data_IF_398752674393
#
_entry.id   IF_398752674393
#
_cell.length_a   1.000
_cell.length_b   1.000
_cell.length_c   1.000
_cell.angle_alpha   90.00
_cell.angle_beta   90.00
_cell.angle_gamma   90.00
#
_symmetry.space_group_name_H-M   'P 1'
#
loop_
_entity.id
_entity.type
_entity.pdbx_description
1 polymer ?
#
# COMPACT_ATOMS: atom_id res chain seq x y z
N UNK A 1 14.60 -15.17 27.49
CA UNK A 1 14.72 -14.69 26.51
C UNK A 1 13.90 -13.66 26.68
N UNK A 2 14.67 -11.97 26.65
CA UNK A 2 13.86 -10.67 26.65
C UNK A 2 13.14 -10.81 25.50
N UNK A 3 11.85 -10.04 25.93
CA UNK A 3 10.56 -10.14 25.01
C UNK A 3 10.95 -8.98 23.85
N UNK A 4 11.69 -9.24 22.83
CA UNK A 4 12.05 -8.42 21.83
C UNK A 4 10.84 -7.58 21.36
N UNK A 5 10.74 -6.33 20.93
CA UNK A 5 9.47 -5.97 20.35
C UNK A 5 9.42 -6.10 19.22
N UNK A 6 8.53 -6.37 18.48
CA UNK A 6 7.75 -6.03 17.28
C UNK A 6 8.57 -4.98 16.39
N UNK A 7 9.53 -5.44 15.16
CA UNK A 7 10.51 -4.87 14.65
C UNK A 7 9.29 -4.43 13.27
N UNK A 8 9.18 -2.91 12.84
CA UNK A 8 7.71 -2.99 11.86
C UNK A 8 8.73 -1.92 10.65
N UNK A 9 8.75 -2.59 9.40
CA UNK A 9 8.88 -1.76 7.93
C UNK A 9 8.43 -0.89 7.52
N UNK A 10 8.02 0.72 7.63
CA UNK A 10 7.65 1.51 6.88
C UNK A 10 7.70 2.24 5.67
N UNK A 11 6.93 1.96 4.74
CA UNK A 11 7.12 2.49 3.38
C UNK A 11 5.67 3.52 2.81
N UNK A 12 6.09 4.91 1.82
CA UNK A 12 4.88 4.85 1.15
C UNK A 12 5.06 5.18 -0.36
N UNK A 13 4.24 5.82 -0.73
CA UNK A 13 4.33 6.73 -2.52
C UNK A 13 4.06 7.62 -2.09
N UNK A 14 3.81 8.90 -1.08
CA UNK A 14 3.89 10.13 -1.32
C UNK A 14 4.75 10.75 -0.97
N UNK A 15 6.05 10.12 -0.16
CA UNK A 15 7.33 10.38 -0.17
C UNK A 15 7.33 10.76 1.74
N UNK A 16 8.50 10.84 1.98
CA UNK A 16 9.10 10.65 3.17
C UNK A 16 8.14 11.97 4.36
N UNK A 17 7.89 13.25 3.58
CA UNK A 17 7.60 14.21 4.10
C UNK A 17 5.30 14.30 4.37
N UNK A 18 5.11 13.53 3.43
CA UNK A 18 3.93 13.13 3.08
C UNK A 18 2.89 13.00 4.77
N UNK A 19 1.69 13.73 4.95
CA UNK A 19 0.67 13.48 6.40
C UNK A 19 0.64 12.15 6.63
N UNK A 20 0.29 11.27 5.75
CA UNK A 20 -0.13 9.84 5.63
C UNK A 20 1.35 8.86 6.57
N UNK A 21 2.24 9.69 5.85
CA UNK A 21 3.45 8.10 6.31
C UNK A 21 3.65 8.69 7.94
N UNK A 22 3.59 9.95 8.35
CA UNK A 22 3.78 10.68 9.77
C UNK A 22 2.70 9.81 11.01
N UNK A 23 0.94 10.24 10.30
CA UNK A 23 0.08 9.58 10.68
C UNK A 23 0.31 7.96 11.40
N UNK A 24 0.72 7.32 10.08
CA UNK A 24 0.88 5.90 10.33
C UNK A 24 1.94 5.43 10.93
N UNK A 25 3.26 6.15 11.01
CA UNK A 25 4.08 6.02 12.38
C UNK A 25 3.67 6.35 13.66
N UNK A 26 2.64 7.36 14.00
CA UNK A 26 2.44 7.86 15.43
C UNK A 26 1.51 6.52 15.89
N UNK A 27 0.67 5.88 14.92
CA UNK A 27 -0.62 4.60 15.07
C UNK A 27 0.52 3.59 15.70
N UNK A 28 1.15 3.49 14.95
CA UNK A 28 2.38 2.08 14.65
C UNK A 28 2.93 1.67 15.99
N UNK A 29 3.74 3.43 16.29
CA UNK A 29 5.03 3.43 17.35
C UNK A 29 4.38 2.42 18.85
N UNK A 30 3.49 2.59 19.15
CA UNK A 30 2.96 1.88 20.48
C UNK A 30 2.93 -0.09 20.55
N UNK A 31 2.94 0.13 18.93
CA UNK A 31 3.23 -1.95 18.55
C UNK A 31 4.59 -2.14 18.64
N UNK A 32 5.57 -1.58 18.46
CA UNK A 32 6.83 -2.29 17.96
C UNK A 32 7.71 -0.71 17.92
N UNK A 33 9.24 -1.63 17.56
CA UNK A 33 9.95 -0.37 17.05
C UNK A 33 9.80 -0.50 15.52
N UNK A 34 10.20 0.76 15.07
CA UNK A 34 9.84 1.66 13.46
C UNK A 34 10.89 1.76 13.09
N UNK A 35 11.15 1.07 11.82
CA UNK A 35 12.62 1.78 10.83
C UNK A 35 11.59 1.96 9.51
N UNK A 36 11.63 3.26 9.02
CA UNK A 36 11.14 3.86 7.89
C UNK A 36 11.91 3.61 6.61
N UNK A 37 11.93 3.25 5.87
CA UNK A 37 12.24 3.53 4.25
C UNK A 37 11.50 4.18 3.28
N UNK A 38 11.50 5.41 2.95
CA UNK A 38 10.67 6.08 2.02
C UNK A 38 11.29 6.81 1.12
N UNK A 39 10.46 7.26 -0.15
CA UNK A 39 11.11 7.76 -1.76
C UNK A 39 10.80 9.29 -0.53
N UNK A 40 12.22 10.25 -1.70
CA UNK A 40 12.57 11.40 -1.06
C UNK A 40 11.46 12.68 -2.05
N UNK A 41 10.83 11.94 -2.91
CA UNK A 41 9.55 12.50 -3.31
C UNK A 41 8.42 11.64 -3.90
N UNK A 42 7.16 12.34 -4.16
CA UNK A 42 5.95 11.61 -4.54
C UNK A 42 6.57 10.65 -5.68
N UNK A 43 5.83 9.41 -5.97
CA UNK A 43 6.04 7.72 -6.69
C UNK A 43 4.58 7.59 -7.29
N UNK A 44 3.68 7.90 -7.38
CA UNK A 44 2.44 7.79 -7.40
C UNK A 44 2.05 7.14 -8.53
N UNK A 45 1.31 6.49 -8.87
CA UNK A 45 0.94 5.32 -10.13
C UNK A 45 2.24 4.25 -10.19
N UNK A 46 3.74 4.58 -8.94
CA UNK A 46 4.76 3.39 -9.95
C UNK A 46 4.63 2.02 -9.41
N UNK A 47 3.58 1.16 -9.15
CA UNK A 47 3.24 -0.01 -8.90
C UNK A 47 4.06 -0.39 -8.33
N UNK A 48 4.73 -1.58 -8.42
CA UNK A 48 6.53 -2.33 -8.22
C UNK A 48 7.06 -2.40 -9.52
N UNK A 49 7.59 -0.80 -9.43
CA UNK A 49 8.57 -0.79 -10.48
C UNK A 49 9.87 -0.75 -9.52
N UNK A 50 11.07 -1.28 -10.42
CA UNK A 50 12.35 -0.92 -10.16
C UNK A 50 13.32 -0.23 -10.69
N UNK A 51 14.04 0.74 -9.81
CA UNK A 51 15.19 1.12 -10.32
C UNK A 51 16.27 0.51 -11.06
N UNK A 52 16.22 0.04 -12.20
CA UNK A 52 17.56 -0.79 -12.87
C UNK A 52 18.67 0.40 -13.82
N UNK A 53 18.27 1.44 -14.06
CA UNK A 53 19.07 2.00 -14.76
C UNK A 53 20.01 3.22 -14.29
N UNK A 54 20.04 3.44 -13.12
CA UNK A 54 20.65 4.38 -12.01
C UNK A 54 20.78 4.00 -10.53
N UNK A 55 21.78 3.97 -10.46
CA UNK A 55 22.28 3.97 -8.69
C UNK A 55 21.56 4.54 -7.89
N UNK A 56 20.72 4.56 -6.68
CA UNK A 56 20.06 4.65 -5.83
C UNK A 56 20.80 5.26 -4.63
N UNK A 57 19.92 5.92 -3.59
CA UNK A 57 21.04 6.22 -2.67
C UNK A 57 19.84 6.31 -1.40
N UNK A 58 20.18 6.33 -0.14
CA UNK A 58 19.69 6.89 1.14
C UNK A 58 20.06 7.62 2.09
N UNK A 59 19.49 8.19 3.16
CA UNK A 59 20.21 8.92 3.98
C UNK A 59 19.03 8.82 5.30
N UNK A 60 19.89 8.93 6.52
CA UNK A 60 19.35 9.03 7.83
C UNK A 60 18.92 10.43 7.86
N UNK A 61 17.35 10.29 8.24
CA UNK A 61 16.81 11.63 8.36
C UNK A 61 16.45 11.93 9.93
N UNK A 62 15.98 11.19 10.69
CA UNK A 62 15.91 10.60 12.10
C UNK A 62 15.99 9.42 12.54
N UNK A 63 16.69 9.63 14.04
CA UNK A 63 17.10 8.10 14.65
C UNK A 63 16.18 8.80 16.28
N UNK A 64 15.44 8.36 16.94
CA UNK A 64 15.14 8.35 17.93
C UNK A 64 14.45 7.10 18.75
N UNK A 65 14.79 7.04 20.20
CA UNK A 65 14.14 5.57 20.66
C UNK A 65 13.07 5.06 19.84
N UNK A 66 13.41 3.80 19.32
CA UNK A 66 12.34 3.17 18.95
C UNK A 66 12.02 3.81 17.72
N UNK A 67 12.96 4.55 16.66
CA UNK A 67 11.82 4.91 15.86
C UNK A 67 13.60 6.09 14.69
N UNK A 68 13.61 5.01 13.27
CA UNK A 68 14.56 4.98 12.68
C UNK A 68 14.37 5.25 11.13
N UNK A 69 14.15 6.92 10.88
CA UNK A 69 13.68 6.81 9.36
C UNK A 69 14.21 7.69 8.53
N UNK A 70 14.45 6.60 7.26
CA UNK A 70 15.74 7.30 6.44
C UNK A 70 15.15 7.79 4.93
N UNK A 71 15.23 8.21 4.23
CA UNK A 71 14.87 8.41 2.80
C UNK A 71 15.47 8.32 1.48
N UNK A 72 15.00 7.92 1.01
CA UNK A 72 15.48 7.27 -0.64
C UNK A 72 15.03 8.31 -1.45
N UNK A 73 16.05 8.19 -2.61
CA UNK A 73 15.89 8.43 -4.02
C UNK A 73 15.06 7.13 -5.02
N UNK A 74 14.86 6.13 -4.88
CA UNK A 74 14.06 4.58 -5.47
C UNK A 74 12.72 4.89 -5.35
N UNK A 75 11.94 4.19 -5.97
CA UNK A 75 10.44 4.15 -5.60
C UNK A 75 10.11 3.07 -4.43
N UNK A 76 8.99 3.21 -4.06
CA UNK A 76 8.54 2.58 -3.01
C UNK A 76 8.98 0.90 -2.67
N UNK A 77 9.13 0.07 -3.94
CA UNK A 77 9.89 -1.10 -4.19
C UNK A 77 10.95 -1.29 -4.02
N UNK A 78 11.93 -0.09 -4.33
CA UNK A 78 13.66 -0.10 -3.78
C UNK A 78 13.50 -0.19 -2.51
N UNK A 79 12.99 0.93 -2.01
CA UNK A 79 12.42 1.33 -0.57
C UNK A 79 12.73 -0.45 0.02
N UNK A 80 11.76 -0.20 0.12
CA UNK A 80 11.43 -1.51 0.72
C UNK A 80 13.17 -3.17 0.73
N UNK A 81 12.63 -3.41 -0.64
CA UNK A 81 14.57 -3.90 -0.79
C UNK A 81 15.85 -3.28 -0.33
N UNK A 82 15.92 -2.38 -0.04
CA UNK A 82 17.27 -1.69 0.45
C UNK A 82 17.16 -1.58 2.17
N UNK A 83 16.02 -1.60 2.46
CA UNK A 83 15.80 -1.27 3.82
C UNK A 83 16.19 -2.79 4.10
N UNK A 84 15.90 -4.25 3.79
CA UNK A 84 16.45 -5.33 3.95
C UNK A 84 17.72 -5.85 3.74
N UNK A 85 18.18 -4.73 2.56
CA UNK A 85 19.58 -4.90 2.79
C UNK A 85 20.21 -4.34 3.61
N UNK A 86 20.24 -3.30 4.04
CA UNK A 86 20.82 -2.03 4.48
C UNK A 86 20.73 -1.61 6.24
N UNK A 87 19.53 -1.27 6.33
CA UNK A 87 19.54 -0.76 7.82
C UNK A 87 18.76 -2.05 8.58
N UNK A 88 18.29 -3.05 8.02
CA UNK A 88 17.52 -4.03 8.63
C UNK A 88 18.17 -4.67 8.70
N UNK A 89 19.01 -5.29 10.80
CA UNK A 89 19.85 -6.14 11.57
C UNK A 89 19.35 -7.06 11.13
N UNK A 90 18.02 -7.12 11.28
CA UNK A 90 16.99 -8.77 11.53
C UNK A 90 15.67 -8.73 10.38
N UNK A 91 15.29 -9.61 10.59
CA UNK A 91 13.96 -9.41 9.44
C UNK A 91 12.86 -8.82 10.22
N UNK A 92 12.14 -7.93 9.93
CA UNK A 92 11.14 -7.75 10.17
C UNK A 92 9.62 -8.33 10.65
N UNK A 93 9.14 -8.19 11.65
CA UNK A 93 7.84 -9.11 12.14
C UNK A 93 6.50 -8.47 10.92
N UNK A 94 6.70 -7.26 10.70
CA UNK A 94 5.47 -6.89 9.64
C UNK A 94 6.31 -5.72 8.91
N UNK A 95 5.95 -5.78 7.26
CA UNK A 95 5.90 -4.54 6.84
C UNK A 95 4.63 -3.67 6.39
N UNK A 96 4.70 -2.49 6.72
CA UNK A 96 3.48 -1.73 5.81
C UNK A 96 3.56 -0.64 5.47
N UNK A 97 2.76 -0.39 4.06
CA UNK A 97 2.78 0.37 3.23
C UNK A 97 1.47 1.05 3.55
N UNK A 98 1.86 3.00 3.64
CA UNK A 98 0.38 3.76 3.30
C UNK A 98 0.86 5.12 4.80
N UNK A 99 0.42 5.36 5.09
CA UNK A 99 -1.01 5.56 4.61
C UNK A 99 -1.46 6.33 3.44
N UNK A 100 -1.90 6.04 2.42
CA UNK A 100 -1.71 6.32 0.32
C UNK A 100 -2.96 7.51 1.01
N UNK A 101 -2.95 8.63 0.43
CA UNK A 101 -3.89 9.80 0.15
C UNK A 101 -4.31 9.26 -1.35
N UNK A 102 -5.40 8.71 -1.26
CA UNK A 102 -6.27 8.09 -1.82
C UNK A 102 -6.57 6.52 -2.16
N UNK A 103 -7.88 6.41 -2.85
CA UNK A 103 -7.64 4.96 -2.21
C UNK A 103 -6.82 3.83 -2.82
N UNK A 104 -6.81 2.21 -2.98
CA UNK A 104 -6.23 1.43 -3.84
C UNK A 104 -7.39 0.28 -4.06
N UNK A 105 -8.11 0.60 -3.82
CA UNK A 105 -9.48 -0.50 -4.21
C UNK A 105 -9.67 -0.72 -5.48
N UNK A 106 -10.55 -2.13 -5.94
CA UNK A 106 -10.42 -2.23 -7.08
C UNK A 106 -9.60 -2.37 -7.72
N UNK A 107 -9.41 -2.41 -9.15
CA UNK A 107 -8.20 -2.12 -9.81
C UNK A 107 -7.07 -1.13 -9.68
N UNK A 108 -6.91 0.02 -8.88
CA UNK A 108 -6.13 0.93 -8.14
C UNK A 108 -5.25 -0.13 -7.52
N UNK A 109 -5.19 -1.30 -7.14
CA UNK A 109 -4.18 -2.23 -6.39
C UNK A 109 -3.33 -2.43 -7.53
N UNK A 110 -3.16 -2.77 -8.49
CA UNK A 110 -2.43 -3.28 -9.71
C UNK A 110 -1.43 -1.82 -9.94
N UNK A 111 -1.53 -0.91 -9.95
CA UNK A 111 -1.17 0.92 -9.99
C UNK A 111 -0.25 1.66 -9.11
N UNK A 112 -0.67 0.95 -7.83
CA UNK A 112 -0.55 1.47 -6.46
C UNK A 112 1.50 1.19 -5.97
N UNK A 113 1.61 2.44 -5.93
CA UNK A 113 2.94 2.27 -5.46
C UNK A 113 3.24 1.69 -3.39
N UNK A 114 2.21 1.78 -3.06
CA UNK A 114 1.83 1.66 -1.93
C UNK A 114 1.43 -0.29 -1.35
N UNK A 115 0.44 -0.50 -2.40
CA UNK A 115 0.84 -2.01 -2.90
C UNK A 115 2.37 -2.60 -3.33
N UNK A 116 3.14 -1.44 -4.03
CA UNK A 116 4.12 -2.34 -4.50
C UNK A 116 5.27 -2.82 -3.48
N UNK A 117 5.06 -1.74 -1.78
CA UNK A 117 5.75 -1.69 -0.90
C UNK A 117 5.25 -3.60 -0.23
N UNK A 118 4.00 -3.31 -0.03
CA UNK A 118 3.03 -4.48 0.47
C UNK A 118 3.50 -5.84 -0.34
N UNK A 119 3.32 -6.12 -1.65
CA UNK A 119 3.70 -7.26 -2.24
C UNK A 119 5.39 -7.33 -1.92
N UNK A 120 6.19 -6.36 -2.34
CA UNK A 120 8.12 -6.86 -2.04
C UNK A 120 8.23 -7.68 -0.96
N UNK A 121 7.22 -6.58 0.69
CA UNK A 121 7.22 -6.80 1.60
C UNK A 121 6.81 -8.72 1.86
N UNK A 122 5.83 -9.09 1.14
CA UNK A 122 4.86 -10.32 1.44
C UNK A 122 5.95 -11.24 0.66
N UNK A 123 6.65 -10.69 -0.76
CA UNK A 123 7.33 -11.80 -1.45
C UNK A 123 9.10 -11.92 -0.35
N UNK A 124 9.10 -10.84 0.33
CA UNK A 124 10.05 -11.61 1.71
C UNK A 124 9.79 -12.33 2.72
N UNK A 125 8.44 -12.71 2.28
CA UNK A 125 8.32 -13.94 3.67
C UNK A 125 7.61 -12.78 4.61
N UNK A 126 7.33 -11.19 5.13
CA UNK A 126 7.08 -11.15 5.83
C UNK A 126 5.00 -10.66 5.86
N UNK A 127 4.63 -10.89 6.61
CA UNK A 127 3.17 -10.47 7.04
C UNK A 127 3.06 -8.88 6.40
N UNK A 128 2.11 -8.69 5.50
CA UNK A 128 2.14 -7.04 4.64
C UNK A 128 1.18 -6.56 5.03
N UNK A 129 0.56 -5.04 4.83
CA UNK A 129 -0.24 -4.32 5.02
C UNK A 129 -0.45 -2.57 4.02
N UNK A 130 -1.17 -2.77 3.60
CA UNK A 130 -1.02 -1.63 2.80
C UNK A 130 -2.38 -0.94 3.39
N UNK A 131 -2.56 0.43 3.61
CA UNK A 131 -3.27 1.44 4.18
C UNK A 131 -3.38 2.32 3.50
N UNK A 132 -4.84 2.89 3.01
CA UNK A 132 -5.17 3.67 2.08
C UNK A 132 -6.41 4.55 2.63
N UNK A 133 -6.50 5.54 2.46
CA UNK A 133 -7.45 6.80 3.07
C UNK A 133 -8.45 7.48 1.79
N UNK A 134 -9.42 6.84 1.15
CA UNK A 134 -10.61 7.69 0.31
C UNK A 134 -10.64 8.71 0.26
N UNK A 135 -9.26 10.05 0.24
CA UNK A 135 -9.22 11.25 0.38
C UNK A 135 -7.80 11.43 -0.16
N UNK A 136 -7.90 12.45 -1.47
CA UNK A 136 -6.89 13.43 -2.14
C UNK A 136 -5.75 14.23 -1.60
N UNK A 137 -6.67 14.77 -0.59
CA UNK A 137 -6.04 16.21 0.36
C UNK A 137 -5.22 15.99 1.15
N UNK A 138 -4.03 16.88 0.84
CA UNK A 138 -2.81 16.70 1.40
C UNK A 138 -2.99 17.04 3.51
N UNK A 139 -4.49 17.43 3.11
CA UNK A 139 -4.82 17.77 4.78
C UNK A 139 -5.38 16.80 5.62
N UNK A 140 -5.70 15.61 4.94
CA UNK A 140 -6.88 14.64 4.91
C UNK A 140 -7.07 14.25 6.44
N UNK A 141 -7.82 13.99 6.98
CA UNK A 141 -8.03 13.93 8.37
C UNK A 141 -8.00 12.27 8.73
N UNK A 142 -6.55 11.62 9.05
CA UNK A 142 -5.99 9.98 9.77
C UNK A 142 -6.61 9.47 11.23
N UNK A 143 -7.39 10.41 11.80
CA UNK A 143 -7.55 10.57 13.00
C UNK A 143 -8.30 9.68 13.26
N UNK A 144 -9.50 9.18 12.08
CA UNK A 144 -10.61 8.19 12.62
C UNK A 144 -10.29 6.97 11.96
N UNK A 145 -9.01 6.71 11.20
CA UNK A 145 -8.50 5.14 10.71
C UNK A 145 -7.37 4.83 12.16
N UNK A 146 -7.24 5.56 13.13
CA UNK A 146 -5.81 5.50 13.99
C UNK A 146 -6.06 4.20 14.65
N UNK A 147 -7.35 3.86 15.15
CA UNK A 147 -7.52 2.43 16.11
C UNK A 147 -7.50 1.24 15.34
N UNK A 148 -8.63 1.76 14.13
CA UNK A 148 -8.40 0.46 13.49
C UNK A 148 -7.16 0.03 12.82
N UNK A 149 -6.50 0.90 12.46
CA UNK A 149 -4.67 0.61 11.72
C UNK A 149 -4.23 -0.07 13.09
N UNK A 150 -4.12 0.28 14.17
CA UNK A 150 -2.83 -0.31 15.56
C UNK A 150 -3.93 -1.95 15.36
N UNK A 151 -5.26 -1.74 15.85
CA UNK A 151 -6.14 -3.53 15.72
C UNK A 151 -5.62 -4.24 14.28
N UNK A 152 -5.89 -3.64 13.34
CA UNK A 152 -4.95 -4.75 12.68
C UNK A 152 -3.90 -5.49 12.61
N UNK A 153 -2.99 -4.01 12.71
CA UNK A 153 -1.77 -4.57 12.61
C UNK A 153 -1.11 -5.20 13.85
N UNK A 154 -2.41 -4.82 15.25
CA UNK A 154 -1.65 -6.12 16.24
C UNK A 154 -2.20 -7.81 15.61
N UNK A 155 -3.45 -7.50 15.11
CA UNK A 155 -4.11 -9.09 15.06
C UNK A 155 -3.04 -9.69 13.74
N UNK A 156 -2.12 -9.02 13.29
CA UNK A 156 -1.66 -9.45 11.90
C UNK A 156 -0.10 -9.85 12.39
N UNK A 157 0.31 -9.28 13.57
CA UNK A 157 1.38 -9.25 14.33
C UNK A 157 1.60 -10.70 15.38
N UNK A 158 0.15 -11.00 16.00
CA UNK A 158 0.04 -11.78 16.42
C UNK A 158 -0.55 -13.25 15.97
N UNK A 159 -0.99 -13.24 14.78
CA UNK A 159 -1.75 -14.39 14.26
C UNK A 159 -1.24 -14.69 12.56
N UNK A 160 0.21 -13.52 12.10
CA UNK A 160 0.77 -14.07 10.80
C UNK A 160 -0.16 -13.57 9.24
N UNK A 161 -0.21 -14.18 8.82
CA UNK A 161 -0.44 -14.13 7.19
C UNK A 161 -0.55 -15.36 6.66
N UNK A 162 -1.20 -16.03 5.70
CA UNK A 162 -0.62 -17.33 4.63
C UNK A 162 0.11 -16.89 3.86
N UNK A 163 1.37 -17.51 3.74
CA UNK A 163 2.40 -17.24 2.34
C UNK A 163 2.04 -16.65 1.38
N UNK A 164 2.53 -15.63 0.44
CA UNK A 164 2.01 -14.84 -0.93
C UNK A 164 0.62 -14.11 -0.56
N UNK A 165 0.53 -14.31 0.95
CA UNK A 165 -1.21 -13.42 1.43
C UNK A 165 -0.44 -11.66 2.20
N UNK A 166 -0.79 -10.97 1.49
CA UNK A 166 -1.07 -9.97 2.22
C UNK A 166 -2.24 -9.30 2.48
N UNK A 167 -2.88 -7.82 2.87
CA UNK A 167 -3.54 -7.18 2.93
C UNK A 167 -3.85 -6.14 2.51
N UNK A 168 -4.69 -5.63 1.63
CA UNK A 168 -5.20 -3.85 0.94
C UNK A 168 -6.13 -3.13 1.98
N UNK A 169 -5.98 -2.91 2.98
CA UNK A 169 -6.99 -1.68 3.55
C UNK A 169 -7.75 -0.57 3.27
N UNK A 170 -8.70 -0.26 2.83
CA UNK A 170 -9.00 0.92 2.27
C UNK A 170 -10.19 1.65 3.83
N UNK A 171 -10.25 3.20 3.60
CA UNK A 171 -10.84 3.48 4.73
C UNK A 171 -11.24 4.62 3.66
N UNK A 172 -13.13 4.83 4.01
CA UNK A 172 -13.90 5.87 3.53
C UNK A 172 -13.59 7.02 4.21
N UNK A 173 -13.35 8.12 3.35
CA UNK A 173 -13.41 9.44 4.48
C UNK A 173 -14.61 9.79 4.86
N UNK A 174 -14.53 9.18 5.96
CA UNK A 174 -15.81 9.75 7.20
C UNK A 174 -15.27 9.57 8.21
N UNK A 175 -15.60 10.44 9.48
CA UNK A 175 -15.50 10.61 10.74
C UNK A 175 -16.11 8.76 11.50
N UNK A 176 -17.25 8.67 11.08
CA UNK A 176 -18.25 8.26 11.88
C UNK A 176 -18.12 6.52 10.93
N UNK A 177 -16.83 5.76 11.29
CA UNK A 177 -16.32 4.38 10.56
C UNK A 177 -17.52 3.19 11.32
N UNK A 178 -18.26 2.52 10.26
CA UNK A 178 -19.54 1.87 10.88
C UNK A 178 -18.92 0.34 10.98
N UNK A 179 -17.39 0.26 10.71
CA UNK A 179 -16.54 -1.15 11.39
C UNK A 179 -15.89 -1.59 9.97
N UNK A 180 -15.72 -2.92 10.28
CA UNK A 180 -14.86 -3.07 9.35
C UNK A 180 -15.75 -4.16 8.24
N UNK A 181 -15.39 -4.94 6.85
CA UNK A 181 -15.57 -5.95 6.03
C UNK A 181 -14.49 -6.25 5.61
N UNK A 182 -14.64 -7.65 5.19
CA UNK A 182 -13.99 -8.18 4.30
C UNK A 182 -14.42 -8.72 2.80
N UNK A 183 -14.02 -8.03 2.31
CA UNK A 183 -14.51 -7.81 1.03
C UNK A 183 -13.25 -8.77 -0.23
N UNK A 184 -14.11 -8.78 -1.42
CA UNK A 184 -13.87 -9.14 -2.93
C UNK A 184 -13.34 -7.91 -3.32
N UNK A 185 -12.06 -8.34 -4.24
CA UNK A 185 -11.83 -6.60 -5.61
C UNK A 185 -12.93 -6.59 -5.97
N UNK A 186 -13.33 -5.50 -6.62
CA UNK A 186 -14.63 -5.07 -7.21
C UNK A 186 -14.04 -5.01 -8.47
N UNK A 187 -14.86 -5.90 -9.16
CA UNK A 187 -15.07 -5.94 -11.06
C UNK A 187 -15.27 -4.30 -11.75
N UNK A 188 -14.15 -3.70 -12.57
CA UNK A 188 -14.63 -2.91 -12.56
C UNK A 188 -13.17 -2.23 -13.72
N UNK A 189 -12.70 -1.14 -13.99
CA UNK A 189 -11.93 -0.16 -15.04
C UNK A 189 -11.85 0.99 -15.33
N UNK A 190 -10.98 1.62 -15.51
CA UNK A 190 -10.99 3.04 -15.69
C UNK A 190 -11.63 3.39 -17.29
N UNK A 191 -11.70 4.32 -17.49
CA UNK A 191 -12.68 4.56 -18.60
C UNK A 191 -12.21 6.56 -19.04
N UNK A 192 -12.23 6.59 -20.32
CA UNK A 192 -12.00 8.32 -20.68
C UNK A 192 -10.44 8.57 -19.80
N UNK A 193 -9.68 7.75 -19.97
CA UNK A 193 -8.53 7.80 -19.21
C UNK A 193 -7.57 9.05 -19.68
N UNK A 194 -7.76 9.52 -20.70
CA UNK A 194 -6.29 10.66 -21.12
C UNK A 194 -7.58 12.07 -22.18
N UNK A 195 -7.23 13.23 -21.25
CA UNK A 195 -7.63 14.44 -21.67
C UNK A 195 -6.71 15.25 -21.95
N UNK A 196 -6.84 15.91 -23.99
CA UNK A 196 -5.96 16.42 -24.29
C UNK A 196 -5.27 18.13 -23.86
N UNK A 197 -4.44 17.74 -23.48
CA UNK A 197 -3.71 19.23 -22.50
C UNK A 197 -3.18 20.29 -23.54
N UNK A 198 -2.45 20.29 -24.71
CA UNK A 198 -2.22 21.10 -25.98
C UNK A 198 -1.15 20.25 -27.07
N UNK A 199 -1.10 20.93 -28.02
CA UNK A 199 -0.39 21.03 -29.02
C UNK A 199 1.02 21.86 -28.95
N UNK A 200 1.68 21.31 -29.77
CA UNK A 200 3.25 21.94 -30.17
C UNK A 200 4.17 21.50 -31.41
N UNK A 201 3.66 22.12 -31.99
CA UNK A 201 4.07 21.46 -33.18
C UNK A 201 4.13 19.75 -33.80
N UNK A 202 4.44 18.93 -33.78
CA UNK A 202 3.76 17.32 -34.26
C UNK A 202 4.14 17.05 -32.96
N UNK A 203 4.35 17.46 -31.67
CA UNK A 203 3.76 16.88 -30.36
C UNK A 203 2.72 17.13 -29.55
N UNK A 204 2.26 15.78 -29.18
CA UNK A 204 0.55 15.71 -28.41
C UNK A 204 0.98 15.95 -26.82
N UNK A 205 0.48 16.40 -26.49
CA UNK A 205 0.35 16.12 -24.55
C UNK A 205 -1.07 15.77 -24.32
N UNK A 206 -0.65 15.06 -22.79
CA UNK A 206 -2.02 14.52 -22.51
C UNK A 206 -1.95 14.31 -21.10
N UNK A 207 -3.44 14.57 -20.34
CA UNK A 207 -3.13 14.47 -18.94
C UNK A 207 -3.88 12.55 -18.35
N UNK A 208 -3.13 11.81 -17.91
CA UNK A 208 -3.95 10.76 -17.34
C UNK A 208 -5.30 11.59 -16.25
N UNK A 209 -6.29 10.78 -16.46
CA UNK A 209 -7.18 11.11 -15.80
C UNK A 209 -7.94 10.09 -15.71
N UNK A 210 -9.37 10.36 -15.71
CA UNK A 210 -10.22 9.29 -16.20
C UNK A 210 -11.56 8.84 -15.15
N UNK A 211 -12.71 8.17 -15.60
CA UNK A 211 -14.05 7.72 -14.59
C UNK A 211 -13.75 5.89 -14.18
N UNK A 212 -13.77 6.06 -13.23
CA UNK A 212 -13.82 4.51 -12.82
C UNK A 212 -15.48 3.79 -12.68
N UNK A 213 -15.19 2.55 -14.30
CA UNK A 213 -16.49 1.97 -14.27
C UNK A 213 -16.43 1.05 -13.02
N UNK A 214 -17.70 1.34 -12.44
CA UNK A 214 -18.02 -0.29 -11.48
C UNK A 214 -19.15 -1.09 -12.22
N UNK A 215 -18.53 -2.67 -12.44
CA UNK A 215 -19.44 -3.28 -13.72
C UNK A 215 -19.80 -4.14 -12.43
N UNK A 216 -19.75 -4.26 -10.89
CA UNK A 216 -20.05 -5.16 -9.96
C UNK A 216 -20.33 -4.29 -9.09
N UNK A 217 -21.02 -3.16 -9.08
CA UNK A 217 -21.87 -2.25 -8.03
C UNK A 217 -22.93 -2.77 -6.82
N UNK A 218 -23.51 -3.69 -7.84
CA UNK A 218 -24.91 -4.25 -6.75
C UNK A 218 -24.16 -4.92 -5.88
N UNK A 219 -22.81 -5.80 -5.72
CA UNK A 219 -22.05 -7.12 -4.80
C UNK A 219 -21.73 -5.89 -3.75
N UNK A 220 -22.52 -6.60 -2.90
CA UNK A 220 -22.40 -5.97 -0.93
C UNK A 220 -21.05 -6.77 -0.53
N UNK A 221 -20.20 -7.71 -1.19
CA UNK A 221 -19.19 -8.00 -0.47
C UNK A 221 -17.99 -7.51 -1.34
N UNK A 222 -17.95 -6.87 -2.07
CA UNK A 222 -16.71 -5.93 -2.82
C UNK A 222 -16.19 -4.65 -2.01
N UNK A 223 -15.30 -4.34 -2.11
CA UNK A 223 -14.17 -2.77 -1.58
C UNK A 223 -15.30 -1.80 -1.61
N UNK A 224 -15.47 -1.63 -2.99
CA UNK A 224 -15.78 -0.43 -3.22
C UNK A 224 -17.65 -0.05 -2.12
N UNK A 225 -18.19 -1.02 -2.62
CA UNK A 225 -19.46 -1.31 -1.92
C UNK A 225 -19.53 -0.91 -0.42
N UNK A 226 -18.56 -1.37 0.39
CA UNK A 226 -18.04 -1.31 1.99
C UNK A 226 -17.60 0.21 2.12
N UNK A 227 -16.79 0.25 0.93
CA UNK A 227 -16.20 2.42 1.30
C UNK A 227 -17.50 3.19 1.16
N UNK A 228 -18.73 2.88 -0.17
CA UNK A 228 -19.44 3.71 0.01
C UNK A 228 -20.67 3.35 1.18
N UNK A 229 -20.67 2.47 1.85
CA UNK A 229 -21.42 2.34 3.16
C UNK A 229 -20.76 2.44 4.47
N UNK A 230 -19.67 3.42 4.15
CA UNK A 230 -19.03 3.56 5.27
C UNK A 230 -17.68 2.65 6.08
N UNK A 231 -17.96 1.52 5.50
CA UNK A 231 -17.07 0.27 6.23
C UNK A 231 -15.70 0.69 5.60
N UNK A 232 -14.64 0.50 6.42
CA UNK A 232 -13.43 -0.47 6.26
C UNK A 232 -13.38 -1.20 5.67
N UNK A 233 -12.78 -1.40 4.27
CA UNK A 233 -12.93 -2.43 3.68
C UNK A 233 -11.39 -3.09 3.65
N UNK A 234 -11.13 -4.28 3.89
CA UNK A 234 -10.09 -4.92 4.12
C UNK A 234 -10.52 -6.24 3.12
N UNK A 235 -9.51 -6.18 1.89
CA UNK A 235 -9.36 -7.14 0.87
C UNK A 235 -8.05 -8.08 1.07
N UNK A 236 -8.18 -9.51 1.45
CA UNK A 236 -6.91 -10.21 1.26
C UNK A 236 -6.43 -10.60 0.04
N UNK A 237 -5.10 -9.94 -0.30
CA UNK A 237 -4.30 -10.20 -1.68
C UNK A 237 -3.84 -10.96 -1.66
N UNK A 238 -3.31 -11.85 -3.25
CA UNK A 238 -2.28 -13.13 -3.42
C UNK A 238 -1.57 -12.62 -4.01
N UNK A 239 -0.14 -12.66 -4.00
CA UNK A 239 0.99 -12.03 -4.79
C UNK A 239 1.09 -13.49 -5.82
N UNK A 240 0.81 -14.40 -5.65
CA UNK A 240 0.77 -15.53 -7.05
C UNK A 240 -0.16 -15.49 -7.75
N UNK A 241 0.32 -14.96 -8.85
CA UNK A 241 -0.61 -14.70 -10.14
C UNK A 241 -0.80 -15.66 -10.82
N UNK A 242 -0.76 -17.04 -10.13
CA UNK A 242 -0.96 -17.88 -11.15
C UNK A 242 -2.50 -18.59 -11.04
N UNK A 243 -3.24 -18.53 -12.67
CA UNK A 243 -4.50 -19.18 -12.45
C UNK A 243 -4.59 -20.67 -12.63
N UNK A 244 -4.35 -20.90 -11.22
CA UNK A 244 -4.62 -22.53 -11.19
C UNK A 244 -5.49 -23.38 -12.05
N UNK A 245 -7.17 -22.54 -12.07
CA UNK A 245 -7.77 -23.26 -12.31
C UNK A 245 -7.62 -23.20 -14.06
N UNK A 246 -6.97 -22.69 -14.55
CA UNK A 246 -6.76 -23.05 -16.12
C UNK A 246 -5.69 -24.27 -16.16
N UNK A 247 -4.58 -24.42 -15.55
CA UNK A 247 -3.37 -25.39 -15.61
C UNK A 247 -4.02 -26.55 -16.24
N UNK A 248 -4.82 -27.24 -16.10
CA UNK A 248 -5.03 -28.17 -16.45
C UNK A 248 -5.78 -28.69 -18.09
N UNK A 249 -6.91 -27.35 -18.24
CA UNK A 249 -7.28 -27.32 -19.44
C UNK A 249 -6.27 -26.72 -20.20
N UNK A 250 -5.44 -25.92 -20.19
CA UNK A 250 -3.88 -25.45 -20.99
C UNK A 250 -3.43 -26.58 -21.52
N UNK A 251 -2.88 -27.49 -20.51
CA UNK A 251 -2.83 -28.75 -20.53
C UNK A 251 -3.15 -29.68 -21.71
N UNK A 252 -4.34 -29.66 -22.08
CA UNK A 252 -4.78 -30.23 -22.48
C UNK A 252 -4.66 -29.74 -24.05
N UNK A 253 -4.56 -28.60 -24.48
CA UNK A 253 -4.26 -27.79 -25.57
C UNK A 253 -3.05 -28.25 -26.42
N UNK A 254 -1.60 -28.46 -25.80
CA UNK A 254 -0.84 -29.03 -25.84
C UNK A 254 -0.56 -30.80 -25.74
#
# INVERSE_FOLDING_TARGET
>A
MENQRPLILISNDDGIIAKGISELIKFLRPLGEIVVMAPDAPRSGSACALTVTEPIHYQLVRKDVGLTVYKCSGTPTDCVKLAFHTVLDRKPDLVVGGINHGDNSSVNLHYSGTMGVVIEGCLKGVPSIGFSLCNHESNADFEPAGPYIREIARLVLEKGLPPLTCLNVNFPDTKELKGVKICEQTKGQWTNEWENFAHRGDAHYYWLTGEFENNDAENEKNDHWALDNGYVAITPTTVDATAYGLIDELKAWF
#
